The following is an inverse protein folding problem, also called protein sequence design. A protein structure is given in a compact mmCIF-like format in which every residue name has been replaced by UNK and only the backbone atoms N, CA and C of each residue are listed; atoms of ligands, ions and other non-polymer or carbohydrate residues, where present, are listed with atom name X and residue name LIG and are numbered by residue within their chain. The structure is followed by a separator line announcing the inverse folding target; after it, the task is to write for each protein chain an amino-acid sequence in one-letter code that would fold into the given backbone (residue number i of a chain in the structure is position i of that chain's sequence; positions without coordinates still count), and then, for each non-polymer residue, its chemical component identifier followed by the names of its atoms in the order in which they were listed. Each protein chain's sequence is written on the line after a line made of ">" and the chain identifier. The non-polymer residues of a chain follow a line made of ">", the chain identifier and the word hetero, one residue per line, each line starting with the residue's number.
data_IF_307845992329
#
_entry.id   IF_307845992329
#
_cell.length_a   1.000
_cell.length_b   1.000
_cell.length_c   1.000
_cell.angle_alpha   90.00
_cell.angle_beta   90.00
_cell.angle_gamma   90.00
#
_symmetry.space_group_name_H-M   'P 1'
#
loop_
_entity.id
_entity.type
_entity.pdbx_description
1 polymer ?
#
# COMPACT_ATOMS: atom_id res chain seq x y z
N UNK A 1 -17.32 -34.67 -30.28
CA UNK A 1 -16.84 -35.54 -28.79
C UNK A 1 -15.97 -34.60 -28.19
N UNK A 2 -16.51 -33.64 -27.54
CA UNK A 2 -17.14 -33.15 -26.38
C UNK A 2 -16.63 -33.35 -25.28
N UNK A 3 -16.63 -33.16 -23.59
CA UNK A 3 -16.81 -31.54 -23.65
C UNK A 3 -16.65 -31.52 -21.93
N UNK A 4 -15.89 -30.48 -21.16
CA UNK A 4 -16.14 -28.76 -21.30
C UNK A 4 -15.67 -28.43 -20.05
N UNK A 5 -15.12 -27.37 -19.93
CA UNK A 5 -15.16 -26.09 -18.88
C UNK A 5 -13.56 -26.07 -18.00
N UNK A 6 -13.33 -25.21 -17.78
CA UNK A 6 -13.75 -23.71 -17.39
C UNK A 6 -12.81 -22.59 -17.29
N UNK A 7 -13.19 -21.02 -17.08
CA UNK A 7 -12.09 -20.20 -18.02
C UNK A 7 -11.86 -19.47 -16.35
N UNK A 8 -10.64 -18.88 -16.88
CA UNK A 8 -9.17 -18.49 -15.76
C UNK A 8 -9.32 -17.39 -15.47
N UNK A 9 -8.26 -16.99 -14.54
CA UNK A 9 -8.08 -15.03 -14.52
C UNK A 9 -7.28 -14.93 -13.65
N UNK A 10 -6.41 -14.01 -13.85
CA UNK A 10 -5.46 -12.75 -12.97
C UNK A 10 -4.24 -13.79 -12.52
N UNK A 11 -3.01 -13.03 -13.38
CA UNK A 11 -1.70 -13.44 -12.53
C UNK A 11 -1.28 -12.05 -12.13
N UNK A 12 -1.47 -12.57 -10.64
CA UNK A 12 -0.66 -11.47 -9.83
C UNK A 12 0.60 -11.12 -9.68
N UNK A 13 1.53 -10.28 -9.11
CA UNK A 13 3.18 -10.08 -9.42
C UNK A 13 3.29 -11.28 -8.30
N UNK A 14 3.11 -12.40 -8.33
CA UNK A 14 3.94 -13.66 -8.28
C UNK A 14 2.82 -14.48 -8.93
N UNK A 15 3.88 -15.23 -10.19
CA UNK A 15 4.48 -16.30 -9.82
C UNK A 15 6.00 -16.46 -10.75
N UNK A 16 7.10 -17.11 -10.74
CA UNK A 16 8.59 -17.67 -11.56
C UNK A 16 9.69 -16.68 -10.49
N UNK A 17 10.37 -17.68 -9.59
CA UNK A 17 10.74 -19.06 -10.09
C UNK A 17 10.96 -19.00 -8.54
N UNK A 18 11.86 -20.17 -8.07
CA UNK A 18 11.82 -21.19 -6.94
C UNK A 18 12.79 -21.17 -5.95
N UNK A 19 12.69 -21.17 -5.24
CA UNK A 19 14.07 -21.19 -3.79
C UNK A 19 14.63 -20.21 -3.69
N UNK A 20 14.04 -19.30 -2.79
CA UNK A 20 15.11 -18.06 -2.03
C UNK A 20 13.59 -17.36 -0.89
N UNK A 21 14.16 -17.55 0.07
CA UNK A 21 13.28 -16.50 0.75
C UNK A 21 13.21 -14.62 0.94
N UNK A 22 11.87 -14.79 0.03
CA UNK A 22 11.76 -13.50 -0.17
C UNK A 22 11.48 -13.00 1.06
N UNK A 23 12.06 -11.61 1.75
CA UNK A 23 11.40 -11.31 2.59
C UNK A 23 10.64 -10.31 2.03
N UNK A 24 9.22 -9.98 2.35
CA UNK A 24 8.19 -9.21 1.79
C UNK A 24 8.36 -7.89 1.82
N UNK A 25 8.73 -7.45 0.94
CA UNK A 25 9.40 -5.94 0.16
C UNK A 25 8.00 -5.07 1.42
N UNK A 26 8.29 -4.14 2.03
CA UNK A 26 7.87 -3.21 2.91
C UNK A 26 7.72 -1.37 1.71
N UNK A 27 7.20 -1.65 0.35
CA UNK A 27 8.19 -0.32 -0.23
C UNK A 27 7.41 0.92 0.31
N UNK A 28 8.04 2.20 0.55
CA UNK A 28 7.81 3.21 0.52
C UNK A 28 7.24 3.43 -0.67
N UNK A 29 5.99 4.54 -0.96
CA UNK A 29 5.32 4.72 -2.00
C UNK A 29 5.08 6.11 -1.74
N UNK A 30 4.41 6.82 -2.79
CA UNK A 30 3.31 8.14 -2.74
C UNK A 30 2.40 7.78 -3.38
N UNK A 31 1.64 7.76 -3.02
CA UNK A 31 -0.22 7.63 -3.05
C UNK A 31 -0.48 8.78 -4.35
N UNK A 32 -0.36 8.62 -5.70
CA UNK A 32 -0.39 10.00 -6.85
C UNK A 32 -2.16 10.05 -7.62
N UNK A 33 -2.61 11.13 -7.30
CA UNK A 33 -3.87 11.00 -8.30
C UNK A 33 -3.49 11.12 -9.98
N UNK A 34 -3.69 10.15 -10.76
CA UNK A 34 -3.69 9.76 -12.13
C UNK A 34 -4.23 11.13 -12.67
N UNK A 35 -4.85 11.99 -12.69
CA UNK A 35 -6.03 12.98 -13.07
C UNK A 35 -5.30 13.98 -13.10
N UNK A 36 -4.41 14.44 -12.10
CA UNK A 36 -3.58 15.82 -11.39
C UNK A 36 -2.16 15.95 -11.28
N UNK A 37 -2.08 14.43 -10.98
CA UNK A 37 -0.27 14.43 -10.95
C UNK A 37 -0.10 15.15 -8.82
N UNK A 38 -1.23 15.25 -8.66
CA UNK A 38 -0.93 15.68 -7.34
C UNK A 38 -1.11 14.32 -5.81
N UNK A 39 -0.32 13.85 -4.90
CA UNK A 39 -0.45 13.37 -3.74
C UNK A 39 -1.27 13.21 -3.05
N UNK A 40 -1.54 12.77 -2.29
CA UNK A 40 -1.89 12.17 -0.99
C UNK A 40 -0.89 12.82 0.33
N UNK A 41 -1.41 13.97 0.62
CA UNK A 41 -1.01 14.42 1.80
C UNK A 41 -1.65 14.30 3.22
N UNK A 42 -0.96 14.38 4.23
CA UNK A 42 -1.19 14.69 6.01
C UNK A 42 -1.11 16.45 5.94
N UNK A 43 -2.36 16.78 6.00
CA UNK A 43 -2.65 18.19 6.32
C UNK A 43 -1.61 18.68 6.99
N UNK A 44 -0.83 19.91 6.60
CA UNK A 44 0.49 20.79 7.78
C UNK A 44 1.17 19.29 8.20
N UNK A 45 0.92 17.67 7.90
CA UNK A 45 1.72 17.23 8.28
C UNK A 45 1.21 16.39 9.83
N UNK A 46 0.11 16.53 9.89
CA UNK A 46 -0.79 16.36 11.24
C UNK A 46 -1.18 14.97 11.48
N UNK A 47 -0.80 14.52 12.53
CA UNK A 47 -0.30 13.12 12.50
C UNK A 47 -1.83 12.75 14.00
N UNK A 48 -2.31 13.38 14.29
CA UNK A 48 -3.84 13.25 15.09
C UNK A 48 -4.30 12.31 14.52
N UNK A 49 -5.20 11.40 15.72
CA UNK A 49 -6.34 10.50 14.97
C UNK A 49 -7.25 11.31 14.57
N UNK A 50 -7.77 10.94 13.48
CA UNK A 50 -8.87 11.91 13.10
C UNK A 50 -8.88 12.65 11.58
N UNK A 51 -7.20 12.73 11.50
CA UNK A 51 -6.74 13.56 10.45
C UNK A 51 -7.57 13.27 9.45
N UNK A 52 -8.25 14.04 7.98
CA UNK A 52 -8.03 13.40 7.09
C UNK A 52 -7.11 14.21 5.67
N UNK A 53 -6.60 12.86 5.38
CA UNK A 53 -5.75 13.13 4.30
C UNK A 53 -6.46 14.03 2.74
N UNK A 54 -5.05 14.85 2.38
CA UNK A 54 -6.09 15.67 1.12
C UNK A 54 -5.15 15.04 0.12
N UNK A 55 -5.49 15.63 -1.57
CA UNK A 55 -4.20 15.82 -2.32
C UNK A 55 -3.45 17.15 -1.84
N UNK A 56 -2.15 16.83 -2.33
CA UNK A 56 -1.82 18.23 -2.34
C UNK A 56 -0.70 18.41 -3.63
N UNK A 57 0.05 19.19 -4.00
CA UNK A 57 1.10 19.40 -5.06
C UNK A 57 2.23 18.31 -4.48
N UNK A 58 3.06 17.61 -5.33
CA UNK A 58 4.19 16.22 -4.59
C UNK A 58 5.21 17.14 -4.63
N UNK A 59 5.39 17.32 -3.12
CA UNK A 59 6.98 18.05 -2.74
C UNK A 59 7.53 17.07 -2.15
N UNK A 60 7.46 15.57 -2.07
CA UNK A 60 8.06 14.63 -1.52
C UNK A 60 8.26 14.74 -0.29
N UNK A 61 7.89 15.33 0.82
CA UNK A 61 7.57 15.80 2.20
C UNK A 61 7.17 14.26 2.75
N UNK A 62 7.81 13.53 3.96
CA UNK A 62 7.65 12.84 4.83
C UNK A 62 6.06 12.57 4.86
N UNK A 63 5.10 14.19 4.89
CA UNK A 63 3.89 13.99 5.10
C UNK A 63 2.89 13.12 4.04
N UNK A 64 3.85 13.36 2.61
CA UNK A 64 3.58 12.29 1.58
C UNK A 64 3.68 11.08 1.19
N UNK A 65 4.78 10.50 1.94
CA UNK A 65 5.16 9.07 2.20
C UNK A 65 4.30 7.76 2.53
N UNK A 66 4.23 6.88 2.26
CA UNK A 66 3.31 5.86 2.47
C UNK A 66 4.28 4.28 2.53
N UNK A 67 4.32 3.91 3.50
CA UNK A 67 5.02 2.64 3.89
C UNK A 67 4.22 1.80 3.47
N UNK A 68 3.57 0.61 2.30
CA UNK A 68 3.07 -0.46 2.54
C UNK A 68 3.67 -1.45 3.11
N UNK A 69 2.58 -1.97 4.54
CA UNK A 69 3.41 -3.34 5.04
C UNK A 69 3.15 -4.63 4.68
N UNK A 70 3.86 -5.59 5.16
CA UNK A 70 3.52 -6.83 4.33
C UNK A 70 2.23 -7.25 5.26
N UNK A 71 1.52 -6.32 6.20
CA UNK A 71 0.10 -6.56 7.21
C UNK A 71 -0.78 -5.80 6.35
N UNK A 72 -0.32 -5.38 4.74
CA UNK A 72 -1.21 -4.46 3.95
C UNK A 72 -1.77 -2.95 5.04
N UNK A 73 -0.85 -2.40 5.77
CA UNK A 73 -0.88 -1.17 6.33
C UNK A 73 -0.99 -0.46 5.20
N UNK A 74 -1.11 0.86 5.11
CA UNK A 74 -0.22 2.34 4.46
C UNK A 74 0.13 2.79 6.03
N UNK A 75 0.87 2.98 5.74
CA UNK A 75 1.46 3.71 6.69
C UNK A 75 2.32 4.83 6.95
N UNK A 76 1.76 6.23 6.77
CA UNK A 76 2.72 7.23 6.86
C UNK A 76 3.38 7.65 7.95
N UNK A 77 3.56 9.43 8.01
CA UNK A 77 4.53 9.79 9.28
C UNK A 77 4.21 9.99 10.71
N UNK A 78 5.09 9.63 11.10
CA UNK A 78 4.92 9.04 13.06
C UNK A 78 4.27 7.81 13.14
N UNK A 79 3.88 6.80 12.04
CA UNK A 79 3.18 5.74 12.35
C UNK A 79 1.91 5.61 12.34
N UNK A 80 1.01 6.61 11.78
CA UNK A 80 -0.23 6.81 11.26
C UNK A 80 -0.39 5.87 10.35
N UNK A 81 -1.72 5.40 10.03
CA UNK A 81 -2.23 4.54 9.40
C UNK A 81 -3.30 5.13 8.52
N UNK A 82 -3.42 4.97 7.15
CA UNK A 82 -4.96 4.96 6.44
C UNK A 82 -5.98 4.12 7.13
N UNK A 83 -6.98 4.78 7.67
CA UNK A 83 -8.20 3.95 8.40
C UNK A 83 -9.57 4.28 7.41
N UNK A 84 -10.08 3.34 6.49
CA UNK A 84 -11.23 3.42 5.83
C UNK A 84 -12.32 3.15 6.43
N UNK A 85 -13.48 4.03 6.55
CA UNK A 85 -14.72 3.46 7.43
C UNK A 85 -15.74 4.45 6.54
N UNK A 86 -16.54 3.74 6.67
CA UNK A 86 -18.19 4.54 6.52
C UNK A 86 -17.69 4.65 4.51
N UNK A 87 -18.07 5.90 4.33
CA UNK A 87 -17.05 6.71 3.07
C UNK A 87 -16.14 7.96 3.18
N UNK A 88 -15.22 7.53 4.90
CA UNK A 88 -14.04 8.54 4.48
C UNK A 88 -12.58 7.85 4.56
N UNK A 89 -12.25 8.34 4.86
CA UNK A 89 -10.59 7.86 4.90
C UNK A 89 -9.99 8.98 5.53
N UNK A 90 -9.36 8.17 7.13
CA UNK A 90 -9.03 9.10 8.25
C UNK A 90 -7.43 8.16 8.63
N UNK A 91 -6.53 9.41 8.81
CA UNK A 91 -5.41 8.85 9.19
C UNK A 91 -5.64 8.50 10.91
N UNK A 92 -4.95 7.27 11.16
CA UNK A 92 -5.17 6.65 12.59
C UNK A 92 -4.15 6.22 12.97
N UNK A 93 -4.28 6.13 14.86
CA UNK A 93 -2.67 4.98 15.73
C UNK A 93 -3.02 3.32 14.44
N UNK A 94 -3.15 2.55 15.07
CA UNK A 94 -2.54 0.66 14.82
C UNK A 94 -3.75 0.96 15.35
N UNK A 95 -4.94 -0.05 14.77
CA UNK A 95 -6.52 -0.39 15.57
C UNK A 95 -6.91 -2.09 15.39
N UNK A 96 -5.52 -2.44 14.37
CA UNK A 96 -5.77 -4.20 14.03
C UNK A 96 -7.23 -4.24 13.10
N UNK A 97 -8.25 -3.27 12.96
CA UNK A 97 -9.43 -3.07 12.25
C UNK A 97 -8.97 -3.46 10.81
N UNK A 98 -10.03 -4.20 9.91
CA UNK A 98 -10.02 -4.47 8.95
C UNK A 98 -10.21 -3.12 8.05
N UNK A 99 -10.44 -2.13 8.69
CA UNK A 99 -10.54 -0.19 8.23
C UNK A 99 -9.24 -0.24 7.52
N UNK A 100 -7.94 -0.64 8.41
CA UNK A 100 -6.40 -0.26 8.07
C UNK A 100 -5.97 -1.28 6.91
N UNK A 101 -6.53 -2.31 6.35
CA UNK A 101 -5.97 -3.50 5.66
C UNK A 101 -6.05 -3.27 4.26
N UNK A 102 -5.04 -2.95 3.48
CA UNK A 102 -5.35 -2.20 2.11
C UNK A 102 -4.67 -3.20 0.88
N UNK A 103 -4.54 -3.33 -0.43
CA UNK A 103 -3.78 -4.16 -0.85
C UNK A 103 -3.12 -2.85 -2.00
N UNK A 104 -1.97 -3.27 -2.65
CA UNK A 104 -1.12 -2.49 -3.30
C UNK A 104 -1.37 -2.82 -4.64
N UNK A 105 -2.58 -2.47 -5.26
CA UNK A 105 -3.05 -2.58 -6.69
C UNK A 105 -2.90 -1.22 -7.69
N UNK A 106 -3.39 -0.84 -8.49
CA UNK A 106 -3.69 0.30 -9.34
C UNK A 106 -4.60 1.24 -9.02
N UNK A 107 -5.55 0.32 -7.59
CA UNK A 107 -7.02 1.13 -7.43
C UNK A 107 -6.67 1.43 -5.40
N UNK A 108 -5.62 0.85 -5.16
CA UNK A 108 -5.62 0.65 -3.90
C UNK A 108 -6.49 0.02 -3.42
N UNK A 109 -7.03 -0.83 -3.52
CA UNK A 109 -8.22 -1.67 -2.85
C UNK A 109 -8.04 -1.91 -1.17
N UNK A 110 -9.04 -2.61 -0.39
CA UNK A 110 -9.31 -3.16 1.03
C UNK A 110 -10.80 -3.91 1.44
N UNK A 111 -10.57 -3.80 2.57
CA UNK A 111 -11.77 -4.77 2.63
C UNK A 111 -13.26 -4.40 2.77
N UNK A 112 -13.12 -2.89 2.49
CA UNK A 112 -14.36 -2.14 2.65
C UNK A 112 -15.60 -2.67 1.84
N UNK A 113 -15.47 -3.99 2.21
CA UNK A 113 -17.13 -4.33 0.48
C UNK A 113 -16.66 -4.03 -0.77
N UNK A 114 -15.37 -4.37 -0.97
CA UNK A 114 -14.63 -3.64 -2.87
C UNK A 114 -14.93 -2.30 -3.07
N UNK A 115 -14.58 -1.43 -1.97
CA UNK A 115 -14.52 -0.28 -2.24
C UNK A 115 -12.77 -0.01 -2.53
N UNK A 116 -12.39 1.19 -2.85
CA UNK A 116 -11.26 1.42 -3.11
C UNK A 116 -10.89 3.00 -2.63
N UNK A 117 -9.85 3.27 -2.38
CA UNK A 117 -9.30 4.58 -2.36
C UNK A 117 -9.50 5.13 -3.48
N UNK A 118 -10.01 6.42 -3.27
CA UNK A 118 -10.76 7.55 -3.82
C UNK A 118 -10.98 8.87 -3.48
N UNK A 119 -11.25 9.67 -3.81
CA UNK A 119 -11.22 11.38 -4.07
C UNK A 119 -12.46 11.84 -3.42
N UNK A 120 -12.86 12.81 -2.70
CA UNK A 120 -14.44 12.80 -2.49
C UNK A 120 -15.08 14.06 -3.58
N UNK A 121 -16.01 13.92 -4.25
CA UNK A 121 -16.48 14.26 -5.63
C UNK A 121 -15.39 13.80 -6.95
N UNK A 122 -14.33 13.38 -6.75
CA UNK A 122 -13.51 13.03 -7.85
C UNK A 122 -12.76 14.30 -8.49
N UNK A 123 -13.00 15.46 -7.46
CA UNK A 123 -11.92 16.29 -7.06
C UNK A 123 -10.33 15.94 -7.29
N UNK A 124 -9.65 17.25 -7.85
CA UNK A 124 -8.35 17.09 -8.80
C UNK A 124 -7.25 18.31 -8.08
N UNK A 125 -8.22 19.18 -7.20
CA UNK A 125 -7.64 20.51 -6.85
C UNK A 125 -6.92 19.66 -5.36
N UNK A 126 -5.96 20.52 -4.77
CA UNK A 126 -5.61 20.77 -3.47
C UNK A 126 -5.98 21.30 -2.33
N UNK A 127 -6.20 20.20 -1.32
CA UNK A 127 -7.22 20.22 -0.34
C UNK A 127 -8.18 19.03 -0.78
N UNK A 128 -8.30 18.43 -1.94
CA UNK A 128 -9.58 17.71 -1.60
C UNK A 128 -9.15 16.42 -0.80
N UNK A 129 -9.98 16.14 -0.06
CA UNK A 129 -10.31 14.47 0.39
C UNK A 129 -10.50 13.19 -0.05
N UNK A 130 -9.91 12.52 0.45
CA UNK A 130 -9.98 11.38 0.65
C UNK A 130 -10.99 10.82 0.84
N UNK A 131 -11.67 9.61 -0.16
CA UNK A 131 -12.94 8.65 0.34
C UNK A 131 -12.58 7.25 0.41
N UNK A 132 -13.56 6.43 0.16
CA UNK A 132 -14.17 5.48 -0.19
C UNK A 132 -14.73 5.42 -1.65
N UNK A 133 -14.71 4.33 -2.69
CA UNK A 133 -16.24 4.50 -3.78
C UNK A 133 -15.72 2.86 -4.31
N UNK A 134 -17.23 3.02 -4.48
CA UNK A 134 -17.43 1.54 -5.39
C UNK A 134 -16.68 1.84 -6.97
N UNK A 135 -16.07 0.56 -7.79
CA UNK A 135 -15.18 0.56 -8.86
C UNK A 135 -15.76 1.41 -10.45
N UNK A 136 -17.54 1.59 -9.78
CA UNK A 136 -18.29 2.01 -11.10
C UNK A 136 -17.81 3.69 -11.31
N UNK A 137 -17.60 4.12 -9.89
CA UNK A 137 -17.56 5.81 -10.07
C UNK A 137 -16.14 6.21 -11.05
N UNK A 138 -16.06 6.96 -12.08
CA UNK A 138 -15.17 7.84 -12.29
C UNK A 138 -14.35 8.52 -11.38
N UNK A 139 -14.19 7.77 -10.30
CA UNK A 139 -13.51 8.17 -9.24
C UNK A 139 -11.39 8.63 -9.73
N UNK A 140 -11.40 9.44 -9.81
CA UNK A 140 -9.82 10.15 -10.03
C UNK A 140 -8.87 8.87 -9.20
N UNK A 141 -8.45 8.16 -9.89
CA UNK A 141 -7.68 6.69 -9.31
C UNK A 141 -6.41 7.59 -8.77
N UNK A 142 -6.24 6.92 -7.18
CA UNK A 142 -4.91 6.70 -6.55
C UNK A 142 -3.90 5.49 -7.03
N UNK A 143 -2.89 5.93 -7.40
CA UNK A 143 -2.04 5.13 -8.04
C UNK A 143 -0.40 5.33 -7.26
N UNK A 144 -0.33 4.35 -6.76
CA UNK A 144 1.00 3.83 -5.58
C UNK A 144 2.34 4.04 -6.46
N UNK A 145 2.84 4.83 -6.42
CA UNK A 145 4.52 5.27 -7.34
C UNK A 145 5.54 5.34 -6.42
N UNK A 146 6.53 3.92 -6.50
CA UNK A 146 7.30 3.45 -5.47
C UNK A 146 8.53 4.87 -5.25
N UNK A 147 8.68 5.09 -4.35
CA UNK A 147 10.15 6.09 -4.50
C UNK A 147 11.14 4.92 -4.28
N UNK A 148 11.75 5.00 -5.59
CA UNK A 148 12.56 4.05 -6.06
C UNK A 148 13.89 4.26 -4.91
N UNK A 149 14.50 3.11 -3.79
CA UNK A 149 15.30 3.58 -2.98
C UNK A 149 16.38 2.96 -3.89
N UNK A 150 17.56 4.32 -3.59
CA UNK A 150 18.73 4.10 -4.61
C UNK A 150 19.37 2.65 -3.92
N UNK A 151 20.06 2.00 -5.03
CA UNK A 151 20.23 0.66 -5.20
C UNK A 151 21.74 0.42 -3.70
N UNK A 152 20.83 -0.79 -3.04
CA UNK A 152 22.16 -1.45 -1.87
C UNK A 152 23.39 -1.03 -2.60
N UNK A 153 24.55 -0.34 -1.78
CA UNK A 153 26.03 -1.16 -1.88
C UNK A 153 25.91 -2.29 -2.02
N UNK A 154 27.17 -2.37 -2.72
CA UNK A 154 27.48 -3.89 -3.12
C UNK A 154 28.38 -4.09 -2.03
N UNK A 155 27.91 -5.56 -1.27
CA UNK A 155 27.67 -6.22 0.06
C UNK A 155 28.46 -6.71 -0.37
N UNK A 156 29.96 -6.68 0.76
CA UNK A 156 30.83 -7.95 0.79
C UNK A 156 30.40 -9.71 1.02
N UNK A 157 31.38 -10.03 0.18
CA UNK A 157 30.65 -11.63 -0.23
C UNK A 157 30.17 -12.43 1.16
N UNK A 158 29.28 -12.93 1.99
CA UNK A 158 28.46 -13.25 3.29
C UNK A 158 29.14 -14.34 3.58
N UNK A 159 30.00 -14.48 4.64
CA UNK A 159 30.52 -15.69 5.08
C UNK A 159 28.92 -16.31 5.96
N UNK A 160 28.90 -17.93 5.83
CA UNK A 160 27.43 -18.40 5.83
C UNK A 160 27.29 -18.15 7.25
N UNK A 161 26.61 -17.81 8.18
CA UNK A 161 25.82 -17.71 9.35
C UNK A 161 25.04 -19.15 8.98
N UNK A 162 25.03 -20.30 9.30
CA UNK A 162 24.25 -21.10 9.27
C UNK A 162 23.81 -21.08 10.75
N UNK A 163 22.71 -21.10 10.97
CA UNK A 163 21.55 -21.47 12.47
C UNK A 163 21.82 -22.54 12.54
N UNK A 164 22.57 -23.42 13.30
CA UNK A 164 22.65 -24.95 13.61
C UNK A 164 22.01 -24.84 14.58
N UNK A 165 21.04 -26.08 13.84
CA UNK A 165 20.12 -26.55 14.85
C UNK A 165 21.22 -27.86 15.70
N UNK A 166 20.89 -28.12 16.49
CA UNK A 166 21.91 -29.42 17.85
C UNK A 166 20.58 -30.60 17.46
N UNK A 167 20.94 -31.91 18.14
CA UNK A 167 20.74 -33.11 17.23
C UNK A 167 20.87 -34.18 15.92
N UNK A 168 21.53 -35.07 16.14
CA UNK A 168 21.48 -36.21 16.90
C UNK A 168 22.56 -36.37 17.42
N UNK A 169 22.77 -36.80 17.97
CA UNK A 169 24.23 -38.22 18.25
C UNK A 169 23.03 -39.85 18.64
N UNK A 170 23.99 -40.40 18.05
CA UNK A 170 23.78 -42.33 17.63
C UNK A 170 24.15 -42.81 16.67
N UNK A 171 25.23 -43.44 17.08
CA UNK A 171 25.66 -44.45 18.21
C UNK A 171 27.04 -44.39 18.33
#
# INVERSE_FOLDING_TARGET
>A
MSEAGHRGSWTSVAETSATGGVTPLSPTVTLVNAASGTCVDLPDGATIAGTEPTLYTCRGGTDQRWTFTAAGALTGKDGVRLDGSGTTVTARPCNDSAGQKWQLDAQSSGPHGGRRLALVGAGTANGTKLALATCAASAAALAPHALIPPPPPPGPPSAEFHCRRPSDAKT
#
